data_IF_209105185170
#
_entry.id   IF_209105185170
#
_cell.length_a   1.000
_cell.length_b   1.000
_cell.length_c   1.000
_cell.angle_alpha   90.00
_cell.angle_beta   90.00
_cell.angle_gamma   90.00
#
_symmetry.space_group_name_H-M   'P 1'
#
loop_
_entity.id
_entity.type
_entity.pdbx_description
1 polymer ?
#
# COMPACT_ATOMS: atom_id res chain seq x y z
N UNK A 1 -13.19 -20.32 18.49
CA UNK A 1 -11.33 -19.54 18.11
C UNK A 1 -11.56 -19.30 16.93
N UNK A 2 -11.26 -17.70 16.92
CA UNK A 2 -11.53 -16.96 15.91
C UNK A 2 -10.82 -16.60 14.69
N UNK A 3 -11.59 -17.16 13.58
CA UNK A 3 -11.09 -16.76 12.37
C UNK A 3 -10.87 -15.60 11.70
N UNK A 4 -11.12 -14.67 12.88
CA UNK A 4 -10.96 -13.08 12.16
C UNK A 4 -9.61 -12.74 12.20
N UNK A 5 -8.91 -13.40 13.08
CA UNK A 5 -7.02 -13.08 13.15
C UNK A 5 -6.18 -13.16 12.35
N UNK A 6 -6.85 -14.11 10.91
CA UNK A 6 -5.88 -14.25 9.72
C UNK A 6 -5.90 -13.79 8.60
N UNK A 7 -7.27 -12.74 8.62
CA UNK A 7 -7.10 -11.75 7.71
C UNK A 7 -6.53 -10.35 8.17
N UNK A 8 -6.52 -10.13 9.50
CA UNK A 8 -5.89 -8.93 10.16
C UNK A 8 -4.51 -9.09 10.17
N UNK A 9 -4.04 -10.58 10.18
CA UNK A 9 -2.52 -10.58 10.60
C UNK A 9 -1.96 -11.07 8.97
N UNK A 10 -2.79 -11.36 7.81
CA UNK A 10 -2.59 -10.93 6.58
C UNK A 10 -2.12 -9.64 5.61
N UNK A 11 -3.13 -8.99 6.50
CA UNK A 11 -3.01 -7.58 6.23
C UNK A 11 -2.15 -6.97 6.77
N UNK A 12 -1.48 -7.41 7.97
CA UNK A 12 -0.66 -7.13 8.62
C UNK A 12 1.06 -7.40 8.21
N UNK A 13 0.76 -8.51 7.37
CA UNK A 13 2.08 -8.99 7.05
C UNK A 13 2.39 -8.31 5.37
N UNK A 14 1.36 -7.52 4.79
CA UNK A 14 1.93 -6.83 3.50
C UNK A 14 2.59 -5.63 4.28
N UNK A 15 4.09 -5.17 3.50
CA UNK A 15 4.77 -4.32 3.71
C UNK A 15 4.38 -3.14 3.81
N UNK A 16 4.65 -2.61 5.07
CA UNK A 16 4.05 -1.32 5.28
C UNK A 16 3.43 -0.36 4.26
N UNK A 17 5.04 0.13 3.54
CA UNK A 17 5.30 0.70 2.07
C UNK A 17 3.90 0.04 1.00
N UNK A 18 3.69 -1.23 0.90
CA UNK A 18 2.64 -1.30 0.12
C UNK A 18 1.13 -1.01 0.42
N UNK A 19 0.76 -1.04 1.62
CA UNK A 19 -0.43 -0.37 2.11
C UNK A 19 -0.25 0.86 1.83
N UNK A 20 0.35 1.88 2.19
CA UNK A 20 0.45 3.03 2.50
C UNK A 20 0.02 3.64 1.25
N UNK A 21 1.18 3.03 -0.21
CA UNK A 21 0.93 3.40 -1.30
C UNK A 21 -0.69 3.51 -2.10
N UNK A 22 -1.69 2.01 -1.50
CA UNK A 22 -2.84 1.89 -1.87
C UNK A 22 -3.73 2.53 -1.29
N UNK A 23 -3.28 3.10 0.32
CA UNK A 23 -4.37 4.47 0.91
C UNK A 23 -4.77 5.94 0.03
N UNK A 24 -3.09 6.08 -0.23
CA UNK A 24 -2.81 7.64 -0.71
C UNK A 24 -3.15 7.41 -2.28
N UNK A 25 -3.73 6.29 -2.90
CA UNK A 25 -3.47 6.32 -4.30
C UNK A 25 -5.48 6.10 -4.56
N UNK A 26 -5.87 4.93 -3.28
CA UNK A 26 -7.50 4.49 -3.60
C UNK A 26 -8.30 5.56 -2.72
N UNK A 27 -7.95 5.89 -1.85
CA UNK A 27 -8.56 6.77 -0.59
C UNK A 27 -8.39 8.33 -0.46
N UNK A 28 -7.53 9.44 -0.98
CA UNK A 28 -6.98 10.36 -1.04
C UNK A 28 -6.80 10.92 -2.36
N UNK A 29 -6.96 9.91 -3.42
CA UNK A 29 -6.86 10.32 -4.82
C UNK A 29 -5.28 10.80 -5.45
N UNK A 30 -4.45 10.68 -4.68
CA UNK A 30 -2.95 11.03 -5.00
C UNK A 30 -2.67 9.90 -6.36
N UNK A 31 -1.42 10.77 -7.45
CA UNK A 31 -1.29 10.21 -8.28
C UNK A 31 -0.13 9.35 -8.39
N UNK A 32 0.72 8.54 -8.34
CA UNK A 32 2.13 7.91 -8.12
C UNK A 32 2.92 8.63 -8.38
N UNK A 33 2.97 9.79 -8.57
CA UNK A 33 3.98 10.72 -8.86
C UNK A 33 4.51 11.30 -7.42
N UNK A 34 2.76 12.17 -7.21
CA UNK A 34 2.62 12.50 -5.39
C UNK A 34 3.41 11.67 -4.85
N UNK A 35 2.90 10.17 -4.87
CA UNK A 35 3.12 9.49 -4.08
C UNK A 35 4.49 9.21 -3.59
N UNK A 36 5.02 9.02 -4.98
CA UNK A 36 6.72 9.07 -4.91
C UNK A 36 7.31 9.61 -4.31
N UNK A 37 6.74 11.21 -4.67
CA UNK A 37 7.25 12.56 -3.74
C UNK A 37 7.30 12.16 -2.26
N UNK A 38 6.30 11.52 -1.72
CA UNK A 38 5.36 11.35 -0.16
C UNK A 38 6.56 10.54 0.24
N UNK A 39 6.78 9.10 0.07
CA UNK A 39 7.27 8.37 0.43
C UNK A 39 8.96 8.03 -0.44
N UNK A 40 9.11 8.72 -0.61
CA UNK A 40 10.59 8.96 -1.33
C UNK A 40 11.07 7.25 -1.99
N UNK A 41 9.98 6.76 -2.89
CA UNK A 41 10.00 5.96 -3.67
C UNK A 41 10.05 6.15 -4.90
N UNK A 42 10.91 5.09 -5.94
CA UNK A 42 10.18 5.66 -7.48
C UNK A 42 8.95 5.49 -7.55
N UNK A 43 8.32 6.43 -8.85
CA UNK A 43 6.89 6.08 -9.31
C UNK A 43 6.92 4.63 -9.87
N UNK A 44 7.40 4.14 -10.12
CA UNK A 44 7.95 2.41 -10.53
C UNK A 44 7.66 1.65 -9.55
N UNK A 45 8.34 2.27 -8.41
CA UNK A 45 8.07 1.25 -7.04
C UNK A 45 6.38 1.49 -6.76
N UNK A 46 5.87 2.72 -6.65
CA UNK A 46 4.14 3.34 -5.90
C UNK A 46 3.67 2.03 -7.03
N UNK A 47 3.82 1.88 -7.96
CA UNK A 47 2.79 0.91 -9.01
C UNK A 47 2.77 -0.29 -8.90
N UNK A 48 4.28 -1.04 -8.86
CA UNK A 48 4.44 -2.27 -8.87
C UNK A 48 3.55 -2.27 -6.73
N UNK A 49 3.87 -1.38 -5.84
CA UNK A 49 3.09 -1.51 -4.97
C UNK A 49 1.78 -1.57 -4.50
N UNK A 50 0.87 -1.09 -5.89
CA UNK A 50 -0.34 -0.86 -5.98
C UNK A 50 -0.88 -2.65 -6.68
N UNK A 51 0.00 -2.43 -7.52
CA UNK A 51 -0.47 -4.31 -8.14
C UNK A 51 -0.04 -5.26 -7.64
N UNK A 52 0.35 -5.33 -6.81
CA UNK A 52 1.12 -6.40 -5.73
C UNK A 52 0.80 -6.57 -4.35
N UNK A 53 -0.19 -5.53 -4.01
CA UNK A 53 -1.08 -5.41 -2.76
C UNK A 53 -2.42 -6.28 -2.75
#
# INVERSE_FOLDING_TARGET
FDTNIDLEYSIAKLPEKQKTVFLLYELEGYKHKEISEILGISEGTSKTHLHTA
#
